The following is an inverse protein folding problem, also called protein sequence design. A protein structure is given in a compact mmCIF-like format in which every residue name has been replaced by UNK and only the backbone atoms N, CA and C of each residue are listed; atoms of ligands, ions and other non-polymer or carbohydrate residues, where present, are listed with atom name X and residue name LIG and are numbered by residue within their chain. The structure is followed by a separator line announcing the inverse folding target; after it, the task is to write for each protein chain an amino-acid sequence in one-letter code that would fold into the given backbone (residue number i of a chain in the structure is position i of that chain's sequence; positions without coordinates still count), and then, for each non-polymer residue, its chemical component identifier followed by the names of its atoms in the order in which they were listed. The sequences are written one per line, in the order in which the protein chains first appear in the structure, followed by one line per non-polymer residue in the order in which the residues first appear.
data_IF_518876561966
#
_entry.id   IF_518876561966
#
_cell.length_a   1.000
_cell.length_b   1.000
_cell.length_c   1.000
_cell.angle_alpha   90.00
_cell.angle_beta   90.00
_cell.angle_gamma   90.00
#
_symmetry.space_group_name_H-M   'P 1'
#
loop_
_entity.id
_entity.type
_entity.pdbx_description
1 polymer ?
#
# COMPACT_ATOMS: atom_id res chain seq x y z
N UNK A 1 -2.19 -10.26 -23.58
CA UNK A 1 -1.70 -11.96 -23.13
C UNK A 1 -0.30 -11.26 -22.99
N UNK A 2 0.38 -10.43 -23.19
CA UNK A 2 1.95 -10.22 -22.87
C UNK A 2 2.10 -9.72 -21.69
N UNK A 3 1.62 -8.21 -21.26
CA UNK A 3 2.09 -7.98 -20.11
C UNK A 3 1.63 -8.70 -18.84
N UNK A 4 1.14 -9.91 -18.83
CA UNK A 4 0.51 -10.40 -17.44
C UNK A 4 1.58 -11.48 -16.74
N UNK A 5 2.71 -11.90 -18.08
CA UNK A 5 3.81 -12.66 -17.43
C UNK A 5 4.57 -11.91 -17.14
N UNK A 6 5.16 -10.30 -17.63
CA UNK A 6 5.87 -9.85 -17.06
C UNK A 6 5.95 -9.63 -15.32
N UNK A 7 4.72 -8.98 -15.33
CA UNK A 7 4.89 -8.56 -14.18
C UNK A 7 5.14 -9.62 -12.87
N UNK A 8 4.56 -11.21 -13.24
CA UNK A 8 5.02 -12.08 -12.32
C UNK A 8 6.53 -12.45 -11.91
N UNK A 9 7.21 -11.96 -13.03
CA UNK A 9 8.51 -12.13 -12.76
C UNK A 9 9.39 -10.79 -11.83
N UNK A 10 9.01 -9.89 -12.04
CA UNK A 10 9.28 -8.98 -11.46
C UNK A 10 9.00 -8.73 -9.75
N UNK A 11 7.46 -9.07 -9.55
CA UNK A 11 6.78 -9.06 -8.38
C UNK A 11 7.86 -10.21 -6.94
N UNK A 12 8.26 -10.67 -7.70
CA UNK A 12 8.85 -11.83 -6.64
C UNK A 12 10.43 -11.17 -6.09
N UNK A 13 10.78 -10.01 -7.00
CA UNK A 13 11.86 -9.44 -6.48
C UNK A 13 11.95 -8.81 -5.71
N UNK A 14 10.56 -7.96 -5.39
CA UNK A 14 10.47 -7.03 -4.52
C UNK A 14 9.89 -7.48 -3.15
N UNK A 15 9.87 -8.31 -3.06
CA UNK A 15 9.65 -9.10 -1.68
C UNK A 15 11.01 -9.47 -1.03
N UNK A 16 11.90 -9.79 -1.65
CA UNK A 16 13.32 -10.30 -1.58
C UNK A 16 14.22 -9.14 -0.87
N UNK A 17 14.49 -7.99 -1.35
CA UNK A 17 15.48 -6.89 -0.80
C UNK A 17 14.47 -5.99 0.39
N UNK A 18 13.79 -6.50 1.19
CA UNK A 18 13.27 -5.95 2.82
C UNK A 18 13.57 -6.59 3.83
N UNK A 19 14.68 -7.73 3.59
CA UNK A 19 15.38 -8.47 4.51
C UNK A 19 17.01 -8.41 4.66
N UNK A 20 17.15 -7.68 4.37
CA UNK A 20 18.91 -7.33 3.94
C UNK A 20 19.57 -6.60 4.00
N UNK A 21 19.72 -5.55 5.03
CA UNK A 21 20.90 -5.12 5.81
C UNK A 21 20.55 -4.52 7.65
N UNK A 22 21.29 -6.10 7.94
CA UNK A 22 21.30 -5.38 9.31
C UNK A 22 22.77 -6.44 9.42
N UNK A 23 23.91 -5.03 9.06
CA UNK A 23 24.89 -5.05 9.92
C UNK A 23 25.37 -3.46 9.94
N UNK A 24 24.95 -3.28 11.34
CA UNK A 24 25.70 -2.49 12.13
C UNK A 24 26.98 -2.71 12.72
N UNK A 25 27.63 -2.78 12.18
CA UNK A 25 29.44 -2.77 12.63
C UNK A 25 29.56 -1.77 14.02
N UNK A 26 29.40 -2.61 14.94
CA UNK A 26 29.80 -1.79 16.53
C UNK A 26 31.04 -1.59 16.46
N UNK A 27 31.77 -0.12 15.74
CA UNK A 27 33.03 0.59 15.89
C UNK A 27 33.32 1.04 17.28
N UNK A 28 33.84 -0.16 17.63
CA UNK A 28 34.67 0.00 18.85
C UNK A 28 35.79 1.88 18.72
N UNK A 29 34.99 2.23 20.23
CA UNK A 29 36.02 3.17 21.14
C UNK A 29 36.61 2.59 22.44
N UNK A 30 37.98 2.89 22.38
CA UNK A 30 39.32 2.66 22.98
C UNK A 30 38.97 3.35 24.55
N UNK A 31 38.99 2.21 25.66
CA UNK A 31 39.89 3.68 27.05
C UNK A 31 39.98 2.30 27.86
N UNK A 32 41.34 2.24 27.46
CA UNK A 32 42.07 1.42 28.85
C UNK A 32 41.09 1.01 30.46
N UNK A 33 41.11 -0.29 30.60
CA UNK A 33 42.04 -0.70 32.01
C UNK A 33 42.26 -1.82 32.54
N UNK A 34 43.30 -2.42 32.17
CA UNK A 34 43.90 -3.40 33.44
C UNK A 34 42.94 -4.80 33.52
N UNK A 35 43.79 -6.18 33.55
CA UNK A 35 44.25 -7.03 34.31
C UNK A 35 42.73 -8.40 34.98
N UNK A 36 44.09 -9.65 34.47
CA UNK A 36 43.02 -10.57 35.43
C UNK A 36 43.17 -11.99 34.15
N UNK A 37 44.20 -12.51 33.85
CA UNK A 37 44.13 -13.67 33.20
C UNK A 37 43.91 -15.12 34.92
N UNK A 38 42.99 -15.79 34.93
CA UNK A 38 43.22 -17.12 35.61
C UNK A 38 42.38 -18.20 35.27
N UNK A 39 43.22 -19.17 34.65
CA UNK A 39 42.44 -20.23 34.41
C UNK A 39 42.17 -21.44 35.31
N UNK A 40 40.57 -22.15 35.20
CA UNK A 40 40.22 -23.30 36.00
C UNK A 40 39.60 -24.31 35.28
N UNK A 41 39.67 -25.69 35.31
CA UNK A 41 39.18 -26.52 35.06
C UNK A 41 37.80 -26.86 36.09
N UNK A 42 36.47 -27.56 35.16
CA UNK A 42 35.98 -28.81 35.50
C UNK A 42 34.62 -29.27 35.18
N UNK A 43 34.62 -30.44 34.90
CA UNK A 43 33.48 -31.22 34.52
C UNK A 43 32.50 -31.77 35.54
N UNK A 44 31.31 -31.95 34.78
CA UNK A 44 30.50 -33.20 35.45
C UNK A 44 29.37 -33.01 36.55
N UNK A 45 28.32 -32.76 36.54
CA UNK A 45 27.33 -34.35 36.94
C UNK A 45 25.80 -33.28 36.13
N UNK A 46 25.12 -34.57 35.93
CA UNK A 46 23.84 -34.82 35.64
C UNK A 46 22.56 -35.20 36.78
N UNK A 47 21.30 -34.16 37.10
CA UNK A 47 20.18 -34.80 36.83
C UNK A 47 19.05 -34.04 37.02
N UNK A 48 17.78 -34.60 36.49
CA UNK A 48 16.62 -34.09 35.98
C UNK A 48 16.00 -33.72 36.38
N UNK A 49 14.91 -32.43 36.30
CA UNK A 49 13.91 -31.87 36.12
C UNK A 49 13.02 -31.98 34.73
N UNK A 50 11.74 -32.33 34.50
CA UNK A 50 10.91 -31.91 33.27
C UNK A 50 10.53 -30.39 33.21
N UNK A 51 10.78 -29.53 32.47
CA UNK A 51 9.43 -28.67 31.72
C UNK A 51 9.43 -28.73 30.57
N UNK A 52 8.25 -28.55 29.86
CA UNK A 52 7.66 -28.78 28.82
C UNK A 52 8.46 -27.38 27.99
N UNK A 53 8.83 -27.73 26.77
CA UNK A 53 9.50 -26.49 25.96
C UNK A 53 8.47 -25.98 24.75
N UNK A 54 7.65 -25.04 25.29
CA UNK A 54 6.88 -24.14 24.94
C UNK A 54 7.55 -23.22 23.64
N UNK A 55 8.04 -24.03 22.85
CA UNK A 55 8.73 -23.13 21.75
C UNK A 55 8.17 -21.95 21.62
N UNK A 56 8.18 -20.92 22.17
CA UNK A 56 8.07 -19.18 21.63
C UNK A 56 8.02 -19.21 19.95
N UNK A 57 6.37 -19.16 20.12
CA UNK A 57 6.04 -17.97 18.23
C UNK A 57 6.59 -16.57 18.88
N UNK A 58 8.04 -16.54 18.09
CA UNK A 58 8.33 -15.33 17.82
C UNK A 58 7.65 -15.07 16.22
N UNK A 59 5.99 -15.07 16.16
CA UNK A 59 5.72 -14.27 15.26
C UNK A 59 5.80 -13.22 15.59
N UNK A 60 6.12 -11.99 14.59
CA UNK A 60 6.64 -10.64 14.58
C UNK A 60 5.02 -9.69 14.28
N UNK A 61 4.71 -9.62 15.42
CA UNK A 61 3.36 -8.82 15.60
C UNK A 61 3.60 -7.31 15.04
N UNK A 62 3.05 -7.54 13.77
CA UNK A 62 3.06 -6.03 12.61
C UNK A 62 1.84 -5.20 13.90
N UNK A 63 2.11 -4.67 14.74
CA UNK A 63 0.50 -3.71 15.48
C UNK A 63 0.06 -3.22 14.33
N UNK A 64 -0.43 -3.97 14.09
CA UNK A 64 -1.52 -2.93 12.77
C UNK A 64 -2.50 -1.98 13.69
N UNK A 65 -2.16 -1.09 13.52
CA UNK A 65 -3.16 -0.06 14.38
C UNK A 65 -4.59 -0.55 14.04
N UNK A 66 -5.27 -0.85 14.75
CA UNK A 66 -7.08 -1.06 14.99
C UNK A 66 -7.86 0.37 15.23
N UNK A 67 -7.64 1.29 14.20
CA UNK A 67 -7.81 2.39 14.05
C UNK A 67 -9.23 2.45 14.24
N UNK A 68 -9.93 3.13 15.87
CA UNK A 68 -10.84 3.51 16.29
C UNK A 68 -11.27 4.76 15.99
N UNK A 69 -12.81 4.23 15.03
CA UNK A 69 -13.45 5.71 15.16
C UNK A 69 -14.45 5.88 16.16
N UNK A 70 -14.80 7.21 16.34
CA UNK A 70 -15.71 7.54 17.14
C UNK A 70 -16.61 8.19 16.65
N UNK A 71 -17.68 7.79 17.91
CA UNK A 71 -19.36 8.77 16.48
C UNK A 71 -19.24 9.99 16.25
N UNK A 72 -18.52 10.87 17.16
CA UNK A 72 -17.81 12.10 16.86
C UNK A 72 -17.62 12.22 15.46
N UNK A 73 -16.61 11.29 14.34
CA UNK A 73 -16.03 11.61 12.91
C UNK A 73 -16.77 10.89 12.48
N UNK A 74 -17.97 10.58 12.74
CA UNK A 74 -19.13 9.87 12.16
C UNK A 74 -20.30 11.08 11.79
N UNK A 75 -20.94 10.43 10.38
CA UNK A 75 -22.00 11.44 10.15
C UNK A 75 -22.99 10.16 9.76
N UNK A 76 -24.32 10.27 9.67
CA UNK A 76 -25.53 9.63 9.94
C UNK A 76 -25.55 8.35 8.48
N UNK A 77 -25.77 7.43 8.26
CA UNK A 77 -25.80 7.15 7.36
C UNK A 77 -26.57 7.31 6.00
N UNK A 78 -27.46 7.61 6.30
CA UNK A 78 -28.47 8.19 5.56
C UNK A 78 -28.54 9.65 4.79
N UNK A 79 -27.86 10.48 5.90
CA UNK A 79 -27.88 11.51 5.21
C UNK A 79 -26.43 12.17 4.09
N UNK A 80 -27.12 13.28 3.31
CA UNK A 80 -27.08 13.71 2.11
C UNK A 80 -25.15 14.13 2.83
N UNK A 81 -24.36 13.96 2.21
CA UNK A 81 -22.92 14.59 3.01
C UNK A 81 -22.18 15.56 1.30
N UNK A 82 -22.36 14.94 0.38
CA UNK A 82 -22.14 15.51 -1.10
C UNK A 82 -23.00 15.50 -2.02
N UNK A 83 -23.27 16.79 -2.79
CA UNK A 83 -24.19 15.94 -4.14
C UNK A 83 -22.69 16.70 -5.32
N UNK A 84 -23.19 15.96 -6.29
CA UNK A 84 -21.95 15.67 -7.20
C UNK A 84 -22.58 15.44 -8.31
N UNK A 85 -22.56 16.41 -9.24
CA UNK A 85 -22.95 16.43 -10.63
C UNK A 85 -25.04 16.38 -10.96
N UNK A 86 -25.41 16.52 -9.20
CA UNK A 86 -26.82 16.62 -9.30
C UNK A 86 -26.97 14.89 -8.26
N UNK A 87 -26.06 13.85 -8.31
CA UNK A 87 -26.23 12.87 -7.58
C UNK A 87 -26.10 12.83 -5.69
N UNK A 88 -26.73 12.42 -4.88
CA UNK A 88 -26.38 12.40 -3.42
C UNK A 88 -25.28 11.56 -2.73
N UNK A 89 -24.63 11.85 -2.73
CA UNK A 89 -23.87 11.18 -1.81
C UNK A 89 -23.75 11.04 -0.51
N UNK A 90 -24.16 9.84 0.39
CA UNK A 90 -24.57 9.23 1.57
C UNK A 90 -23.17 9.35 2.51
N UNK A 91 -23.91 10.04 4.38
CA UNK A 91 -23.01 9.36 5.36
C UNK A 91 -22.21 8.08 5.03
N UNK A 92 -22.95 7.08 4.96
CA UNK A 92 -22.32 5.34 4.42
C UNK A 92 -20.97 5.61 3.53
N UNK A 93 -21.33 6.36 2.69
CA UNK A 93 -19.55 6.44 1.85
C UNK A 93 -18.73 7.25 2.61
N UNK A 94 -19.04 8.48 3.03
CA UNK A 94 -18.34 9.41 4.09
C UNK A 94 -17.45 8.41 5.25
N UNK A 95 -17.93 7.85 5.77
CA UNK A 95 -17.51 6.84 6.96
C UNK A 95 -16.62 6.08 6.31
N UNK A 96 -16.78 5.39 5.30
CA UNK A 96 -15.69 4.23 4.70
C UNK A 96 -14.42 5.11 4.59
N UNK A 97 -14.30 6.11 3.54
CA UNK A 97 -13.51 7.22 3.00
C UNK A 97 -12.76 7.92 4.38
N UNK A 98 -14.21 8.08 5.49
CA UNK A 98 -12.97 8.58 6.66
C UNK A 98 -12.35 7.48 7.51
N UNK A 99 -12.52 6.27 7.13
CA UNK A 99 -12.20 5.14 8.19
C UNK A 99 -10.98 5.36 7.39
N UNK A 100 -11.00 4.94 5.95
CA UNK A 100 -9.65 4.53 4.96
C UNK A 100 -8.61 5.33 4.93
N UNK A 101 -8.75 6.55 5.05
CA UNK A 101 -8.24 7.93 5.77
C UNK A 101 -7.43 7.72 6.92
N UNK A 102 -8.41 7.72 7.60
CA UNK A 102 -7.15 7.31 9.31
C UNK A 102 -6.63 6.08 8.94
N UNK A 103 -7.28 4.89 8.76
CA UNK A 103 -6.50 3.88 8.82
C UNK A 103 -4.91 4.00 7.58
N UNK A 104 -4.87 4.48 6.56
CA UNK A 104 -3.80 4.62 6.00
C UNK A 104 -2.79 5.87 6.40
N UNK A 105 -3.26 6.88 7.36
CA UNK A 105 -2.27 7.89 8.17
C UNK A 105 -1.74 7.31 9.22
N UNK A 106 -2.54 6.16 10.06
CA UNK A 106 -2.08 5.43 11.10
C UNK A 106 -1.26 4.38 10.52
N UNK A 107 -1.36 3.88 9.74
CA UNK A 107 -0.32 2.69 9.02
C UNK A 107 1.03 3.14 9.10
N UNK A 108 0.56 4.58 8.06
CA UNK A 108 2.09 5.28 8.06
C UNK A 108 2.99 5.87 8.74
N UNK A 109 2.35 5.86 10.77
CA UNK A 109 3.04 6.27 11.40
C UNK A 109 2.52 7.99 11.83
N UNK A 110 1.36 8.56 10.96
CA UNK A 110 1.16 9.52 10.96
C UNK A 110 -0.21 10.25 12.06
N UNK A 111 -0.20 11.46 12.60
CA UNK A 111 -0.94 11.77 13.51
C UNK A 111 -2.25 12.00 13.41
N UNK A 112 -2.91 11.07 13.51
CA UNK A 112 -4.51 10.91 13.45
C UNK A 112 -5.55 11.88 14.37
N UNK A 113 -5.16 12.31 15.35
CA UNK A 113 -5.87 13.47 16.12
C UNK A 113 -6.32 14.78 15.84
N UNK A 114 -5.85 15.34 14.45
CA UNK A 114 -6.16 16.45 13.68
C UNK A 114 -7.75 16.10 12.96
N UNK A 115 -8.97 16.21 13.54
CA UNK A 115 -10.18 15.91 13.54
C UNK A 115 -10.46 16.67 11.75
N UNK A 116 -10.05 17.90 11.57
CA UNK A 116 -10.94 18.59 10.70
C UNK A 116 -9.87 18.47 9.52
N UNK A 117 -8.54 17.91 9.42
CA UNK A 117 -7.80 17.30 8.53
C UNK A 117 -7.80 16.46 8.22
N UNK A 118 -8.75 15.20 9.21
CA UNK A 118 -8.83 13.80 8.40
C UNK A 118 -10.27 14.14 7.95
N UNK A 119 -11.01 14.70 7.99
CA UNK A 119 -12.25 15.31 7.80
C UNK A 119 -12.24 16.04 6.08
N UNK A 120 -11.16 16.83 6.06
CA UNK A 120 -11.17 17.22 4.86
C UNK A 120 -10.30 16.19 3.57
N UNK A 121 -9.20 15.59 4.22
CA UNK A 121 -8.86 14.40 3.05
C UNK A 121 -9.67 12.98 2.96
N UNK A 122 -10.85 12.91 3.63
CA UNK A 122 -11.85 11.91 3.68
C UNK A 122 -12.58 12.36 2.38
N UNK A 123 -13.32 13.45 2.45
CA UNK A 123 -13.93 14.41 1.99
C UNK A 123 -13.02 14.34 0.53
N UNK A 124 -12.20 14.49 0.44
CA UNK A 124 -11.32 14.99 -1.13
C UNK A 124 -10.82 13.75 -1.42
N UNK A 125 -11.03 12.49 -1.11
CA UNK A 125 -10.97 11.15 -1.02
C UNK A 125 -12.12 10.75 -1.57
N UNK A 126 -13.08 10.92 -1.05
CA UNK A 126 -14.60 10.46 -1.32
C UNK A 126 -14.85 11.38 -2.88
N UNK A 127 -14.61 12.78 -2.85
CA UNK A 127 -14.81 13.77 -4.52
C UNK A 127 -14.44 12.53 -5.40
N UNK A 128 -13.16 12.39 -5.28
CA UNK A 128 -12.18 11.95 -6.28
C UNK A 128 -12.63 10.29 -6.79
N UNK A 129 -12.93 9.69 -5.50
CA UNK A 129 -13.72 8.43 -5.70
C UNK A 129 -15.07 8.97 -6.63
N UNK A 130 -15.75 9.46 -6.03
CA UNK A 130 -17.14 9.59 -6.90
C UNK A 130 -17.34 10.27 -8.02
N UNK A 131 -16.13 10.89 -8.57
CA UNK A 131 -16.13 11.51 -10.22
C UNK A 131 -15.76 10.54 -11.07
N UNK A 132 -14.60 9.76 -10.01
CA UNK A 132 -13.72 8.54 -11.27
C UNK A 132 -15.14 7.44 -11.44
N UNK A 133 -16.24 7.45 -10.41
CA UNK A 133 -16.86 6.11 -10.98
C UNK A 133 -18.23 7.10 -11.74
N UNK A 134 -18.05 8.35 -11.44
CA UNK A 134 -19.72 8.71 -12.26
C UNK A 134 -18.82 8.91 -13.57
N UNK A 135 -17.12 9.03 -14.39
CA UNK A 135 -16.96 9.18 -15.48
C UNK A 135 -16.83 7.61 -16.04
N UNK A 136 -16.45 6.98 -15.08
CA UNK A 136 -16.33 5.56 -15.35
C UNK A 136 -17.82 5.02 -15.94
N UNK A 137 -18.51 5.48 -15.33
CA UNK A 137 -20.04 5.10 -15.98
C UNK A 137 -20.44 5.73 -17.03
N UNK A 138 -20.19 6.77 -17.36
CA UNK A 138 -20.46 7.64 -18.23
C UNK A 138 -19.65 6.86 -19.86
N UNK A 139 -18.52 6.73 -19.45
CA UNK A 139 -18.06 5.74 -20.52
C UNK A 139 -18.25 4.17 -20.58
N UNK A 140 -18.46 3.70 -20.21
CA UNK A 140 -19.05 2.17 -20.18
C UNK A 140 -18.18 1.21 -19.24
N UNK A 141 -17.09 1.56 -18.55
CA UNK A 141 -16.20 1.32 -17.59
C UNK A 141 -16.67 0.98 -16.32
N UNK A 142 -17.32 -0.60 -16.43
CA UNK A 142 -17.56 -1.29 -15.05
C UNK A 142 -16.90 -2.35 -14.77
N UNK A 143 -16.82 -2.82 -13.64
CA UNK A 143 -16.19 -4.02 -12.57
C UNK A 143 -17.57 -4.99 -12.39
N UNK A 144 -17.47 -6.06 -12.82
CA UNK A 144 -18.62 -6.46 -12.60
C UNK A 144 -18.31 -8.08 -11.33
N UNK A 145 -19.14 -8.45 -10.72
CA UNK A 145 -19.15 -9.43 -9.59
C UNK A 145 -17.87 -10.68 -9.95
N UNK A 146 -18.21 -10.86 -11.56
CA UNK A 146 -16.89 -11.93 -12.19
C UNK A 146 -15.55 -11.75 -12.05
N UNK A 147 -15.40 -10.45 -12.45
CA UNK A 147 -13.43 -9.63 -12.25
C UNK A 147 -13.31 -9.36 -10.90
N UNK A 148 -14.25 -9.38 -9.58
CA UNK A 148 -14.02 -9.24 -8.48
C UNK A 148 -13.65 -10.72 -7.47
N UNK A 149 -14.82 -11.89 -8.43
CA UNK A 149 -14.18 -13.34 -7.70
C UNK A 149 -12.95 -13.73 -8.42
N UNK A 150 -12.72 -13.36 -9.58
CA UNK A 150 -11.34 -13.81 -10.44
C UNK A 150 -10.46 -12.86 -9.45
N UNK A 151 -10.67 -11.52 -9.20
CA UNK A 151 -9.29 -10.81 -8.76
C UNK A 151 -9.21 -11.56 -6.84
N UNK A 152 -10.31 -12.03 -6.25
CA UNK A 152 -9.87 -12.57 -5.13
C UNK A 152 -8.72 -13.98 -5.04
N UNK A 153 -9.86 -14.60 -6.08
CA UNK A 153 -9.02 -15.99 -6.56
C UNK A 153 -8.10 -15.91 -7.03
N UNK A 154 -7.12 -15.14 -7.60
CA UNK A 154 -5.74 -14.64 -7.89
C UNK A 154 -5.17 -13.92 -6.73
N UNK A 155 -5.93 -13.45 -5.74
CA UNK A 155 -5.20 -12.98 -4.60
C UNK A 155 -4.39 -14.24 -3.52
N UNK A 156 -5.77 -14.78 -3.55
CA UNK A 156 -5.92 -16.55 -2.68
C UNK A 156 -4.11 -16.97 -2.97
N UNK A 157 -4.61 -17.46 -4.46
CA UNK A 157 -3.44 -18.17 -5.04
C UNK A 157 -1.99 -17.86 -5.04
N UNK A 158 -1.66 -16.57 -4.06
CA UNK A 158 -0.42 -16.05 -3.04
C UNK A 158 0.34 -16.65 -2.31
N UNK A 159 -0.75 -17.55 -1.67
CA UNK A 159 -0.80 -18.15 -0.46
C UNK A 159 -0.80 -19.64 -0.38
N UNK A 160 -0.21 -19.55 0.46
CA UNK A 160 0.08 -21.67 0.42
C UNK A 160 -0.98 -22.29 0.88
N UNK A 161 -2.05 -21.39 1.93
CA UNK A 161 -3.68 -21.68 2.86
C UNK A 161 -4.57 -20.91 2.51
N UNK A 162 -6.01 -21.13 2.70
CA UNK A 162 -6.72 -20.51 2.97
C UNK A 162 -6.71 -19.55 4.26
N UNK A 163 -6.16 -20.03 5.03
CA UNK A 163 -5.96 -19.90 6.75
C UNK A 163 -4.90 -18.73 6.95
N UNK A 164 -4.13 -18.54 6.12
CA UNK A 164 -2.92 -17.39 5.63
C UNK A 164 -3.04 -16.70 4.98
N UNK A 165 -4.37 -16.67 4.03
CA UNK A 165 -5.22 -15.69 3.37
C UNK A 165 -6.18 -15.04 4.87
N UNK A 166 -7.01 -15.71 5.45
CA UNK A 166 -7.91 -15.46 6.02
C UNK A 166 -6.78 -14.54 7.67
N UNK A 167 -5.62 -14.41 7.85
CA UNK A 167 -4.63 -14.26 9.09
C UNK A 167 -4.42 -12.37 8.19
N UNK A 168 -4.17 -13.02 7.03
CA UNK A 168 -3.52 -12.01 6.05
C UNK A 168 -4.69 -10.80 6.28
N UNK A 169 -5.66 -10.73 5.91
CA UNK A 169 -6.76 -9.96 6.12
C UNK A 169 -7.50 -9.43 7.18
N UNK A 170 -7.20 -10.81 8.40
CA UNK A 170 -7.76 -9.95 9.98
C UNK A 170 -6.10 -9.38 10.59
N UNK A 171 -4.65 -9.27 9.73
CA UNK A 171 -4.09 -8.27 10.27
C UNK A 171 -4.51 -7.17 9.84
N UNK A 172 -4.95 -7.23 8.20
CA UNK A 172 -5.10 -5.67 7.65
C UNK A 172 -6.33 -5.26 8.58
N UNK A 173 -7.15 -5.82 9.42
CA UNK A 173 -8.74 -5.25 10.20
C UNK A 173 -9.83 -5.39 9.10
N UNK A 174 -9.57 -6.56 7.87
CA UNK A 174 -10.21 -6.65 6.34
C UNK A 174 -11.96 -7.99 6.71
N UNK A 175 -12.75 -7.48 6.44
CA UNK A 175 -13.57 -8.44 6.29
C UNK A 175 -13.14 -9.02 4.64
N UNK A 176 -13.96 -10.38 4.17
CA UNK A 176 -14.15 -10.34 2.88
C UNK A 176 -14.90 -9.43 2.21
N UNK A 177 -16.31 -8.79 3.14
CA UNK A 177 -16.84 -8.01 2.71
C UNK A 177 -16.17 -6.45 2.01
N UNK A 178 -15.55 -6.30 3.30
CA UNK A 178 -14.47 -4.64 2.98
C UNK A 178 -13.19 -5.04 1.81
N UNK A 179 -13.23 -6.44 1.86
CA UNK A 179 -11.79 -6.94 0.91
C UNK A 179 -12.19 -6.71 -0.76
N UNK A 180 -13.49 -7.46 -0.98
CA UNK A 180 -14.10 -7.31 -1.92
C UNK A 180 -14.30 -5.44 -2.85
N UNK A 181 -15.13 -5.10 -1.14
CA UNK A 181 -15.19 -3.04 -1.64
C UNK A 181 -13.68 -2.85 -2.28
N UNK A 182 -12.41 -2.84 -1.53
CA UNK A 182 -11.49 -2.49 -1.86
C UNK A 182 -11.06 -3.12 -3.54
N UNK A 183 -10.94 -4.46 -3.48
CA UNK A 183 -11.23 -4.81 -4.88
C UNK A 183 -12.06 -4.19 -6.08
N UNK A 184 -13.24 -3.77 -5.50
CA UNK A 184 -13.84 -3.10 -6.63
C UNK A 184 -13.10 -1.66 -7.35
N UNK A 185 -12.64 -1.35 -5.96
CA UNK A 185 -12.09 0.25 -6.25
C UNK A 185 -10.49 0.26 -7.34
N UNK A 186 -10.10 -0.45 -6.77
CA UNK A 186 -8.79 -1.25 -7.59
C UNK A 186 -8.96 -1.57 -8.93
N UNK A 187 -9.86 -2.04 -9.36
CA UNK A 187 -10.44 -2.87 -10.65
C UNK A 187 -11.44 -1.54 -11.43
N UNK A 188 -11.76 -1.21 -10.96
CA UNK A 188 -12.15 0.21 -11.51
C UNK A 188 -11.21 1.44 -12.16
N UNK A 189 -10.09 1.89 -10.81
CA UNK A 189 -9.41 2.43 -11.57
C UNK A 189 -8.32 1.99 -12.46
N UNK A 190 -7.83 0.58 -12.66
CA UNK A 190 -6.84 -0.16 -13.34
C UNK A 190 -7.96 0.05 -14.63
N UNK A 191 -9.25 -0.52 -14.43
CA UNK A 191 -9.96 -0.48 -16.04
C UNK A 191 -9.70 0.67 -16.58
N UNK A 192 -9.74 1.70 -15.97
CA UNK A 192 -10.29 3.27 -16.37
C UNK A 192 -9.07 4.27 -16.98
N UNK A 193 -7.66 3.75 -16.34
CA UNK A 193 -5.95 3.96 -16.53
C UNK A 193 -6.18 3.17 -17.86
N UNK A 194 -6.51 1.71 -17.74
CA UNK A 194 -6.44 1.20 -19.27
C UNK A 194 -7.39 1.31 -20.63
N UNK A 195 -8.30 2.00 -20.09
CA UNK A 195 -9.27 2.63 -21.44
C UNK A 195 -8.94 4.05 -21.46
N UNK A 196 -8.43 4.94 -20.65
CA UNK A 196 -8.53 6.05 -20.55
C UNK A 196 -7.45 6.67 -20.79
N UNK A 197 -6.00 6.13 -19.87
CA UNK A 197 -4.73 6.66 -20.16
C UNK A 197 -4.04 5.94 -21.13
N UNK A 198 -4.46 4.47 -21.63
CA UNK A 198 -3.99 3.66 -22.45
C UNK A 198 -2.19 3.63 -22.20
N UNK A 199 -1.54 3.45 -22.86
CA UNK A 199 0.14 2.60 -22.85
C UNK A 199 1.00 4.21 -23.01
N UNK A 200 1.68 4.00 -21.87
CA UNK A 200 2.52 4.92 -21.79
C UNK A 200 3.84 4.72 -22.38
N UNK A 201 4.43 5.78 -23.80
CA UNK A 201 5.55 5.50 -24.33
C UNK A 201 6.25 5.82 -23.05
N UNK A 202 7.69 5.71 -23.14
CA UNK A 202 9.34 6.23 -22.45
C UNK A 202 10.39 5.84 -23.44
N UNK A 203 10.99 7.05 -23.74
CA UNK A 203 11.54 8.04 -24.98
C UNK A 203 13.04 7.72 -23.68
N UNK A 204 14.37 7.31 -25.02
CA UNK A 204 15.46 7.08 -24.67
C UNK A 204 16.14 8.37 -23.98
N UNK A 205 15.55 9.35 -23.67
CA UNK A 205 16.29 10.94 -23.07
C UNK A 205 15.39 10.81 -21.98
N UNK A 206 14.61 10.29 -21.67
CA UNK A 206 13.58 10.40 -20.24
C UNK A 206 14.09 9.08 -19.74
N UNK A 207 14.60 7.96 -20.33
CA UNK A 207 15.33 7.01 -19.33
C UNK A 207 16.86 7.49 -18.67
N UNK A 208 17.61 8.12 -19.93
CA UNK A 208 18.96 8.98 -19.58
C UNK A 208 19.07 9.51 -18.19
N UNK A 209 17.73 10.56 -18.26
CA UNK A 209 17.42 11.53 -17.50
C UNK A 209 17.54 11.13 -15.79
N UNK A 210 16.58 10.40 -15.99
CA UNK A 210 15.88 9.35 -14.87
C UNK A 210 17.57 9.01 -14.36
N UNK A 211 17.94 8.27 -15.05
CA UNK A 211 19.32 7.31 -14.60
C UNK A 211 20.51 8.04 -13.92
N UNK A 212 20.74 9.63 -14.57
CA UNK A 212 21.50 10.69 -13.98
C UNK A 212 21.11 11.15 -12.75
N UNK A 213 19.48 11.06 -12.24
CA UNK A 213 19.43 11.30 -11.28
C UNK A 213 19.52 10.33 -10.22
N UNK A 214 19.39 8.44 -10.58
CA UNK A 214 20.03 7.30 -9.80
C UNK A 214 21.27 7.66 -9.20
N UNK A 215 21.92 8.16 -10.14
CA UNK A 215 23.72 8.35 -10.40
C UNK A 215 23.68 9.33 -9.25
N UNK A 216 23.02 10.56 -9.50
CA UNK A 216 23.44 11.76 -8.34
C UNK A 216 23.43 11.07 -6.99
N UNK A 217 22.19 10.06 -6.63
CA UNK A 217 21.95 9.79 -5.19
C UNK A 217 22.35 8.76 -5.00
N UNK A 218 23.32 7.75 -5.82
CA UNK A 218 24.02 6.69 -5.19
C UNK A 218 25.18 6.44 -5.67
N UNK A 219 25.97 7.88 -6.82
CA UNK A 219 27.14 8.07 -6.73
C UNK A 219 27.90 6.90 -7.67
N UNK A 220 29.04 6.70 -7.10
CA UNK A 220 29.75 5.27 -8.06
C UNK A 220 29.26 3.62 -7.82
N UNK A 221 28.33 3.85 -6.52
CA UNK A 221 27.63 2.58 -6.61
C UNK A 221 26.30 2.25 -7.44
N UNK A 222 26.15 3.43 -8.20
CA UNK A 222 25.06 3.33 -8.85
C UNK A 222 25.10 1.91 -10.49
N UNK A 223 24.46 0.57 -10.45
CA UNK A 223 24.18 -0.17 -11.47
C UNK A 223 24.51 0.78 -12.73
N UNK A 224 25.14 -0.53 -13.70
CA UNK A 224 25.35 0.23 -15.21
C UNK A 224 23.64 0.41 -16.05
N UNK A 225 23.21 1.40 -16.46
CA UNK A 225 22.05 1.86 -16.76
C UNK A 225 21.40 0.76 -18.00
N UNK A 226 22.44 -0.39 -18.63
CA UNK A 226 21.86 -1.39 -19.07
C UNK A 226 21.34 -2.64 -18.22
N UNK A 227 21.82 -2.73 -17.40
CA UNK A 227 21.15 -3.81 -16.31
C UNK A 227 19.95 -2.87 -15.80
N UNK A 228 20.12 -2.11 -15.35
CA UNK A 228 18.56 -0.95 -14.96
C UNK A 228 17.59 -0.45 -15.83
N UNK A 229 17.98 -0.83 -17.03
CA UNK A 229 17.16 0.15 -18.06
C UNK A 229 15.31 -0.15 -17.94
N UNK A 230 15.04 -1.57 -17.48
CA UNK A 230 14.08 -1.90 -17.70
C UNK A 230 13.37 -1.73 -16.32
N UNK A 231 13.84 -1.30 -15.52
CA UNK A 231 13.32 -1.12 -13.83
C UNK A 231 13.27 0.71 -14.21
N UNK A 232 14.41 1.21 -14.79
CA UNK A 232 14.05 2.78 -14.99
C UNK A 232 12.70 2.71 -16.29
N UNK A 233 12.85 2.14 -17.12
CA UNK A 233 11.62 2.15 -17.72
C UNK A 233 10.11 1.97 -17.47
N UNK A 234 9.94 1.02 -16.26
CA UNK A 234 8.65 0.51 -15.53
C UNK A 234 8.71 2.43 -14.17
N UNK A 235 9.59 2.81 -13.91
CA UNK A 235 9.47 3.44 -12.81
C UNK A 235 8.99 4.74 -13.88
N UNK A 236 9.82 5.37 -14.81
CA UNK A 236 8.87 6.30 -15.62
C UNK A 236 7.46 5.98 -16.26
N UNK A 237 6.51 4.83 -16.41
CA UNK A 237 5.82 4.45 -17.19
C UNK A 237 4.93 4.62 -15.87
N UNK A 238 5.32 3.79 -14.75
CA UNK A 238 4.73 4.51 -13.79
C UNK A 238 4.12 5.76 -12.98
N UNK A 239 5.45 6.47 -13.34
CA UNK A 239 5.13 8.03 -12.79
C UNK A 239 4.14 8.92 -13.54
N UNK A 240 4.75 8.45 -15.04
CA UNK A 240 3.95 9.20 -16.25
C UNK A 240 2.21 8.37 -16.05
N UNK A 241 2.08 7.81 -15.55
CA UNK A 241 0.28 7.02 -15.70
C UNK A 241 0.04 7.59 -14.38
N UNK A 242 0.93 7.24 -13.19
CA UNK A 242 0.37 8.40 -12.10
C UNK A 242 -0.19 9.77 -12.45
N UNK A 243 0.64 10.43 -13.18
CA UNK A 243 0.48 11.88 -13.14
C UNK A 243 -0.63 12.17 -14.48
N UNK A 244 -1.11 10.78 -15.35
CA UNK A 244 -1.95 11.61 -16.08
C UNK A 244 -3.12 10.94 -15.51
N UNK A 245 -3.34 9.94 -14.57
CA UNK A 245 -4.50 9.69 -14.06
C UNK A 245 -4.97 10.75 -12.77
N UNK A 246 -4.00 11.73 -12.18
CA UNK A 246 -4.10 13.03 -11.51
C UNK A 246 -4.44 13.76 -12.17
N UNK A 247 -4.23 14.08 -13.38
CA UNK A 247 -4.49 15.29 -14.02
C UNK A 247 -5.92 15.14 -14.37
N UNK A 248 -6.44 14.03 -14.96
CA UNK A 248 -7.69 13.38 -14.96
C UNK A 248 -8.53 13.48 -14.44
N UNK A 249 -8.15 13.09 -12.69
CA UNK A 249 -9.02 13.37 -11.54
C UNK A 249 -9.26 15.07 -11.57
N UNK A 250 -8.50 15.92 -11.45
CA UNK A 250 -8.30 17.35 -11.56
C UNK A 250 -9.51 17.61 -12.62
N UNK A 251 -9.21 17.42 -14.07
CA UNK A 251 -10.04 17.82 -15.23
C UNK A 251 -11.89 17.28 -14.53
N UNK A 252 -11.97 16.23 -14.18
CA UNK A 252 -13.14 15.89 -13.68
C UNK A 252 -13.45 16.79 -12.40
N UNK A 253 -12.73 17.20 -11.27
CA UNK A 253 -13.15 18.13 -10.28
C UNK A 253 -13.32 19.30 -10.88
N UNK A 254 -12.37 19.91 -12.02
CA UNK A 254 -12.98 21.45 -12.61
C UNK A 254 -14.44 21.28 -13.54
N UNK A 255 -14.50 20.44 -13.81
CA UNK A 255 -15.72 19.97 -14.62
C UNK A 255 -16.95 20.04 -13.88
N UNK A 256 -16.89 19.52 -12.67
CA UNK A 256 -17.53 18.58 -12.00
C UNK A 256 -18.45 19.89 -11.27
N UNK A 257 -19.93 19.88 -11.34
CA UNK A 257 -20.84 20.23 -9.84
C UNK A 257 -20.55 20.17 -8.58
N UNK A 258 -19.76 20.45 -7.31
CA UNK A 258 -19.71 19.75 -6.53
C UNK A 258 -20.43 20.63 -5.37
N UNK A 259 -21.61 20.56 -4.39
CA UNK A 259 -21.63 20.98 -2.78
C UNK A 259 -21.83 20.16 -2.00
N UNK A 260 -20.95 20.78 -0.71
CA UNK A 260 -20.26 20.38 0.28
C UNK A 260 -21.47 20.17 1.25
N UNK A 261 -22.17 19.60 1.98
CA UNK A 261 -23.56 19.57 2.59
C UNK A 261 -23.09 18.82 4.57
N UNK A 262 -21.82 18.80 4.94
CA UNK A 262 -21.34 18.30 5.72
C UNK A 262 -20.17 19.21 6.54
#
# INVERSE_FOLDING_TARGET
MGYFNVMKKHLKFLIVLLLGTMLLVACSEDSEDTDGNDESENTTDSNDTETENDAADEGSETDVPNVEVSEEEKVAADEVVLVVNGEEVLGEAYNTSYIDTKSYLAQNGQDTSDLDMLKEQALASLKSQTLLAQDAEAKGIEVTETDIDEAIEQTKSQFETQEEFETALEQLSYTEEKFRSVLRTQLLQQYYIEEEIGEIEVTDAEVEEYYELLQQQMGEEAPALEEVRPQVESQITQSKTQEAFLAEIEQLREEADIEERI
#
